data_IF_581814862917
#
_entry.id   IF_581814862917
#
_cell.length_a   1.000
_cell.length_b   1.000
_cell.length_c   1.000
_cell.angle_alpha   90.00
_cell.angle_beta   90.00
_cell.angle_gamma   90.00
#
_symmetry.space_group_name_H-M   'P 1'
#
loop_
_entity.id
_entity.type
_entity.pdbx_description
1 polymer ?
#
# COMPACT_ATOMS: atom_id res chain seq x y z
N UNK A 1 -8.43 10.36 -2.69
CA UNK A 1 -8.97 9.93 -1.44
C UNK A 1 -7.51 10.09 -0.25
N UNK A 2 -7.63 9.69 0.75
CA UNK A 2 -6.98 9.60 2.23
C UNK A 2 -6.55 7.78 2.07
N UNK A 3 -5.31 7.68 1.87
CA UNK A 3 -4.41 6.54 2.22
C UNK A 3 -3.04 6.36 3.26
N UNK A 4 -3.45 5.35 3.91
CA UNK A 4 -1.69 5.06 4.50
C UNK A 4 -0.85 4.07 4.06
N UNK A 5 0.35 4.68 3.27
CA UNK A 5 1.16 4.55 2.82
C UNK A 5 2.60 4.21 2.84
N UNK A 6 3.09 2.96 3.03
CA UNK A 6 4.44 3.38 2.81
C UNK A 6 5.45 3.39 1.55
N UNK A 7 6.08 5.13 2.10
CA UNK A 7 6.62 5.54 1.08
C UNK A 7 8.10 4.65 1.35
N UNK A 8 8.69 4.00 2.13
CA UNK A 8 9.74 3.21 2.38
C UNK A 8 9.53 2.62 3.35
N UNK A 9 10.49 1.81 3.47
CA UNK A 9 10.80 0.51 4.71
C UNK A 9 10.67 1.36 6.46
N UNK A 10 9.78 0.87 6.95
CA UNK A 10 10.09 2.17 8.00
C UNK A 10 9.06 3.21 8.12
N UNK A 11 9.02 3.64 7.01
CA UNK A 11 8.07 5.17 7.04
C UNK A 11 6.44 5.09 6.43
N UNK A 12 6.01 5.14 7.46
CA UNK A 12 4.15 4.99 6.93
C UNK A 12 3.91 6.20 7.21
N UNK A 13 3.24 6.42 6.28
CA UNK A 13 2.85 7.86 6.05
C UNK A 13 1.07 8.04 5.38
N UNK A 14 -0.19 8.84 5.76
CA UNK A 14 -0.99 9.34 5.43
C UNK A 14 -1.03 10.55 4.53
N UNK A 15 -1.41 10.12 3.40
CA UNK A 15 -1.40 10.82 1.76
C UNK A 15 -2.60 11.06 1.46
N UNK A 16 -2.79 12.30 0.46
CA UNK A 16 -4.09 12.24 -0.24
C UNK A 16 -3.47 11.93 -1.46
N UNK A 17 -4.25 10.83 -2.28
CA UNK A 17 -3.91 10.35 -3.71
C UNK A 17 -5.14 10.40 -4.67
N UNK A 18 -5.14 10.22 -6.02
CA UNK A 18 -6.28 10.39 -6.90
C UNK A 18 -7.26 8.78 -6.48
N UNK A 19 -8.50 9.01 -6.95
CA UNK A 19 -9.27 7.75 -6.80
C UNK A 19 -8.87 6.65 -7.53
N UNK A 20 -9.17 5.81 -7.71
CA UNK A 20 -8.51 4.74 -8.49
C UNK A 20 -9.67 4.72 -9.78
N UNK A 21 -9.26 4.20 -10.95
CA UNK A 21 -9.92 3.69 -11.84
C UNK A 21 -10.54 2.65 -11.63
N UNK A 22 -11.61 2.32 -12.18
CA UNK A 22 -12.76 1.16 -11.45
C UNK A 22 -12.58 0.61 -13.31
N UNK A 23 -12.02 -0.54 -13.18
CA UNK A 23 -12.48 -1.50 -14.58
C UNK A 23 -13.75 -2.16 -14.84
N UNK A 24 -14.47 -2.91 -15.50
CA UNK A 24 -15.13 -3.52 -16.05
C UNK A 24 -15.68 -4.66 -14.91
N UNK A 25 -14.67 -4.99 -14.31
CA UNK A 25 -15.17 -5.87 -13.07
C UNK A 25 -15.22 -5.82 -11.73
N UNK A 26 -14.58 -4.17 -11.63
CA UNK A 26 -14.35 -3.83 -10.50
C UNK A 26 -15.31 -2.97 -9.36
N UNK A 27 -15.43 -2.79 -8.24
CA UNK A 27 -16.19 -2.51 -7.64
C UNK A 27 -15.31 -1.31 -6.40
N UNK A 28 -16.07 0.56 -6.09
CA UNK A 28 -15.48 1.05 -5.90
C UNK A 28 -16.19 1.09 -4.19
N UNK A 29 -15.50 1.04 -3.59
CA UNK A 29 -16.20 0.74 -1.75
C UNK A 29 -15.73 1.83 -1.62
N UNK A 30 -16.91 2.44 -0.06
CA UNK A 30 -16.05 3.20 1.03
C UNK A 30 -15.90 2.46 1.92
N UNK A 31 -14.22 2.92 2.48
CA UNK A 31 -13.79 2.13 3.49
C UNK A 31 -14.67 2.89 4.91
N UNK A 32 -15.35 1.83 5.59
CA UNK A 32 -16.05 2.06 6.53
C UNK A 32 -15.38 1.95 7.87
N UNK A 33 -14.54 0.85 7.57
CA UNK A 33 -13.91 0.70 8.82
C UNK A 33 -12.67 -0.18 8.01
N UNK A 34 -11.02 -0.18 8.74
CA UNK A 34 -10.15 -0.80 8.82
C UNK A 34 -9.28 -1.16 9.87
N UNK A 35 -9.12 -2.17 9.43
CA UNK A 35 -7.66 -2.92 10.66
C UNK A 35 -6.92 -3.07 10.79
N UNK A 36 -5.77 -3.41 11.64
CA UNK A 36 -4.30 -3.58 11.43
C UNK A 36 -4.11 -4.81 11.95
N UNK A 37 -3.54 -5.81 10.83
CA UNK A 37 -2.95 -7.07 11.49
C UNK A 37 -1.63 -7.00 12.17
N UNK A 38 -1.32 -7.37 13.87
CA UNK A 38 -0.34 -6.75 14.53
C UNK A 38 0.73 -7.65 13.94
N UNK A 39 0.47 -8.66 13.23
CA UNK A 39 1.88 -9.54 12.33
C UNK A 39 2.28 -9.07 10.98
N UNK A 40 1.50 -8.75 10.10
CA UNK A 40 1.75 -8.71 8.83
C UNK A 40 1.96 -7.60 8.83
N UNK A 41 1.28 -6.55 9.13
CA UNK A 41 1.33 -4.99 9.13
C UNK A 41 2.98 -4.84 9.47
N UNK A 42 2.99 -5.18 10.47
CA UNK A 42 4.54 -4.98 11.03
C UNK A 42 5.38 -5.32 10.75
N UNK A 43 5.35 -6.40 9.93
CA UNK A 43 6.56 -7.19 9.20
C UNK A 43 7.06 -6.57 7.87
N UNK A 44 5.48 -6.45 7.17
CA UNK A 44 5.57 -5.56 5.96
C UNK A 44 6.00 -3.26 6.58
N UNK A 45 5.98 -3.21 7.42
CA UNK A 45 6.10 -1.86 7.82
C UNK A 45 7.98 -1.84 8.23
N UNK A 46 8.23 -2.68 8.60
CA UNK A 46 9.90 -3.27 8.84
C UNK A 46 10.63 -4.18 7.98
N UNK A 47 9.99 -3.99 6.61
CA UNK A 47 10.39 -5.14 5.65
C UNK A 47 11.54 -6.16 6.57
N UNK A 48 10.58 -6.95 7.07
CA UNK A 48 10.70 -8.57 7.75
C UNK A 48 9.65 -9.40 7.24
N UNK A 49 9.08 -9.32 5.86
CA UNK A 49 8.02 -10.01 5.08
C UNK A 49 8.79 -10.78 4.00
N UNK A 50 8.92 -11.91 4.00
CA UNK A 50 10.21 -13.05 3.53
C UNK A 50 9.88 -12.68 1.69
N UNK A 51 9.18 -12.45 1.15
CA UNK A 51 8.16 -13.35 0.16
C UNK A 51 7.33 -11.72 -0.86
N UNK A 52 7.81 -10.36 -0.06
CA UNK A 52 7.00 -9.58 -1.42
C UNK A 52 8.67 -9.07 -2.23
N UNK A 53 8.26 -9.24 -3.15
CA UNK A 53 9.38 -9.13 -4.30
C UNK A 53 9.29 -7.37 -4.84
N UNK A 54 7.84 -6.87 -4.60
CA UNK A 54 7.36 -5.55 -4.67
C UNK A 54 7.96 -4.78 -3.87
N UNK A 55 8.42 -4.67 -2.60
CA UNK A 55 9.35 -3.99 -1.63
C UNK A 55 10.77 -3.94 -1.83
N UNK A 56 11.01 -4.94 -2.18
CA UNK A 56 12.73 -5.17 -2.00
C UNK A 56 13.77 -4.50 -3.26
N UNK A 57 12.49 -4.37 -4.39
CA UNK A 57 13.58 -3.82 -6.16
C UNK A 57 12.73 -2.37 -6.10
N UNK A 58 13.57 -1.60 -6.10
CA UNK A 58 13.00 -0.40 -6.43
C UNK A 58 11.89 0.41 -7.42
N UNK A 59 10.96 -0.21 -7.63
CA UNK A 59 10.07 0.53 -8.89
C UNK A 59 10.13 1.91 -8.39
N UNK A 60 11.26 2.70 -8.79
CA UNK A 60 10.86 4.08 -8.74
C UNK A 60 11.58 3.91 -10.05
N UNK A 61 10.75 3.45 -11.11
CA UNK A 61 11.61 3.25 -12.58
C UNK A 61 10.17 3.35 -13.32
N UNK A 62 9.61 4.71 -13.89
CA UNK A 62 8.64 5.25 -15.15
C UNK A 62 8.78 3.94 -16.15
N UNK A 63 7.35 3.45 -16.24
CA UNK A 63 7.04 3.27 -17.63
C UNK A 63 6.17 4.13 -17.86
N UNK A 64 5.92 5.48 -19.34
CA UNK A 64 5.55 6.13 -19.54
C UNK A 64 3.46 5.72 -19.83
#
# INVERSE_FOLDING_TARGET
MKAAILEKIGVLKVRDIPEPLVGDYDVLCEMLYGATCTGTDQHIIYGRFLFLPYLTRPYWGMKA
#
